data_IF_514379475053
#
_entry.id   IF_514379475053
#
_cell.length_a   1.000
_cell.length_b   1.000
_cell.length_c   1.000
_cell.angle_alpha   90.00
_cell.angle_beta   90.00
_cell.angle_gamma   90.00
#
_symmetry.space_group_name_H-M   'P 1'
#
loop_
_entity.id
_entity.type
_entity.pdbx_description
1 polymer ?
#
# COMPACT_ATOMS: atom_id res chain seq x y z
N UNK A 1 -0.05 -38.77 -25.74
CA UNK A 1 -0.22 -37.14 -26.15
C UNK A 1 -1.88 -37.12 -26.82
N UNK A 2 -2.50 -36.32 -26.54
CA UNK A 2 -3.77 -36.10 -26.90
C UNK A 2 -3.88 -35.29 -28.51
N UNK A 3 -4.30 -36.27 -29.44
CA UNK A 3 -4.69 -35.30 -30.54
C UNK A 3 -5.09 -34.19 -30.32
N UNK A 4 -6.01 -33.45 -29.92
CA UNK A 4 -6.32 -32.40 -29.61
C UNK A 4 -4.91 -30.85 -29.25
N UNK A 5 -4.22 -31.29 -29.07
CA UNK A 5 -2.92 -30.31 -28.51
C UNK A 5 -2.14 -30.42 -29.71
N UNK A 6 -1.86 -31.95 -30.72
CA UNK A 6 -1.20 -31.53 -31.84
C UNK A 6 -2.01 -30.58 -33.02
N UNK A 7 -3.33 -30.63 -33.16
CA UNK A 7 -3.94 -30.00 -33.82
C UNK A 7 -3.83 -28.18 -33.40
N UNK A 8 -3.89 -28.09 -32.46
CA UNK A 8 -4.24 -27.08 -32.08
C UNK A 8 -3.04 -26.15 -32.51
N UNK A 9 -1.85 -26.71 -32.25
CA UNK A 9 -0.56 -26.10 -32.58
C UNK A 9 -0.27 -25.93 -33.84
N UNK A 10 -1.03 -26.19 -35.11
CA UNK A 10 -1.20 -26.45 -36.25
C UNK A 10 -2.14 -25.29 -36.91
N UNK A 11 -3.08 -25.24 -35.91
CA UNK A 11 -4.21 -23.99 -36.54
C UNK A 11 -3.30 -22.80 -35.96
N UNK A 12 -3.20 -22.16 -37.54
CA UNK A 12 -2.82 -20.44 -37.95
C UNK A 12 -3.71 -19.64 -37.39
N UNK A 13 -3.73 -19.07 -35.93
CA UNK A 13 -4.76 -17.94 -35.62
C UNK A 13 -3.84 -17.06 -35.90
N UNK A 14 -4.45 -15.84 -37.08
CA UNK A 14 -3.81 -14.36 -37.34
C UNK A 14 -4.35 -13.84 -36.16
N UNK A 15 -4.48 -14.11 -35.16
CA UNK A 15 -5.43 -13.61 -33.69
C UNK A 15 -4.29 -12.17 -32.81
N UNK A 16 -3.69 -11.21 -33.76
CA UNK A 16 -2.88 -10.80 -33.52
C UNK A 16 -3.45 -9.28 -32.37
N UNK A 17 -4.61 -9.11 -33.38
CA UNK A 17 -5.43 -7.84 -32.57
C UNK A 17 -6.04 -8.21 -31.02
N UNK A 18 -6.42 -9.79 -31.03
CA UNK A 18 -7.20 -10.15 -30.07
C UNK A 18 -6.10 -10.25 -28.65
N UNK A 19 -4.77 -10.80 -29.38
CA UNK A 19 -3.13 -10.98 -28.38
C UNK A 19 -3.13 -9.19 -27.66
N UNK A 20 -3.14 -8.41 -28.97
CA UNK A 20 -2.92 -6.76 -28.22
C UNK A 20 -3.64 -6.29 -27.24
N UNK A 21 -5.14 -6.72 -27.87
CA UNK A 21 -5.99 -5.95 -26.90
C UNK A 21 -5.99 -6.70 -25.56
N UNK A 22 -5.49 -8.42 -25.52
CA UNK A 22 -5.46 -8.92 -23.93
C UNK A 22 -4.05 -7.98 -23.38
N UNK A 23 -3.35 -8.09 -23.79
CA UNK A 23 -1.96 -6.88 -23.35
C UNK A 23 -2.69 -6.27 -23.43
N UNK A 24 -2.92 -5.22 -23.48
CA UNK A 24 -3.49 -3.99 -23.20
C UNK A 24 -4.14 -4.30 -21.66
N UNK A 25 -5.30 -5.12 -21.74
CA UNK A 25 -6.31 -4.94 -20.44
C UNK A 25 -4.90 -5.98 -19.22
N UNK A 26 -4.30 -6.83 -19.52
CA UNK A 26 -3.68 -7.09 -18.33
C UNK A 26 -2.28 -5.90 -17.90
N UNK A 27 -2.11 -4.92 -19.21
CA UNK A 27 -1.19 -4.00 -18.88
C UNK A 27 -2.08 -3.04 -17.57
N UNK A 28 -3.26 -2.96 -17.68
CA UNK A 28 -3.86 -1.70 -17.17
C UNK A 28 -4.47 -2.55 -15.53
N UNK A 29 -4.11 -4.04 -15.92
CA UNK A 29 -4.88 -4.73 -14.54
C UNK A 29 -3.57 -4.71 -13.55
N UNK A 30 -2.50 -4.93 -14.53
CA UNK A 30 -1.28 -4.85 -12.87
C UNK A 30 -0.74 -3.80 -12.72
N UNK A 31 -0.70 -2.20 -13.60
CA UNK A 31 -0.67 -1.07 -13.32
C UNK A 31 -1.72 -0.83 -12.10
N UNK A 32 -2.77 -0.99 -11.88
CA UNK A 32 -4.01 -0.96 -11.10
C UNK A 32 -3.63 -1.78 -9.49
N UNK A 33 -3.31 -2.70 -10.00
CA UNK A 33 -2.80 -3.30 -9.05
C UNK A 33 -1.87 -2.97 -8.06
N UNK A 34 -0.66 -2.96 -8.73
CA UNK A 34 0.71 -2.49 -8.42
C UNK A 34 0.39 -1.05 -7.73
N UNK A 35 -0.23 -0.22 -8.15
CA UNK A 35 -0.86 1.14 -7.70
C UNK A 35 -1.34 1.44 -6.07
N UNK A 36 -2.54 0.20 -6.41
CA UNK A 36 -3.27 0.21 -5.22
C UNK A 36 -1.96 -0.30 -3.61
N UNK A 37 -1.43 -1.49 -4.33
CA UNK A 37 -0.97 -2.30 -3.28
C UNK A 37 0.59 -0.90 -2.74
N UNK A 38 0.85 -0.15 -3.98
CA UNK A 38 2.32 0.68 -3.89
C UNK A 38 1.20 1.79 -2.65
N UNK A 39 0.01 2.11 -2.71
CA UNK A 39 -0.70 3.56 -1.75
C UNK A 39 -0.83 2.66 -0.06
N UNK A 40 -1.44 1.74 -0.25
CA UNK A 40 -1.38 1.23 0.90
C UNK A 40 0.34 0.82 1.59
N UNK A 41 1.04 0.41 0.94
CA UNK A 41 1.99 0.38 1.54
C UNK A 41 2.64 1.63 2.05
N UNK A 42 2.85 2.87 1.38
CA UNK A 42 3.39 3.94 1.65
C UNK A 42 2.81 4.78 2.59
N UNK A 43 1.57 4.63 2.45
CA UNK A 43 0.65 5.31 3.30
C UNK A 43 0.42 4.93 5.24
N UNK A 44 0.23 3.32 4.96
CA UNK A 44 0.70 2.51 6.09
C UNK A 44 2.22 2.67 6.83
N UNK A 45 3.13 2.56 6.00
CA UNK A 45 4.69 2.50 6.22
C UNK A 45 5.28 4.44 6.95
N UNK A 46 4.41 5.27 6.14
CA UNK A 46 4.01 6.58 7.05
C UNK A 46 3.68 6.58 7.92
N UNK A 47 2.26 6.10 8.54
CA UNK A 47 1.60 5.90 9.50
C UNK A 47 2.22 5.51 10.81
N UNK A 48 2.73 4.41 10.25
CA UNK A 48 3.77 3.34 11.39
C UNK A 48 4.88 4.79 11.96
N UNK A 49 5.42 4.97 11.39
CA UNK A 49 6.38 6.23 11.58
C UNK A 49 6.00 7.65 12.40
N UNK A 50 4.76 8.12 11.94
CA UNK A 50 4.33 9.39 12.31
C UNK A 50 3.98 8.52 13.70
N UNK A 51 3.14 7.29 14.03
CA UNK A 51 2.36 7.40 15.35
C UNK A 51 2.37 5.81 16.03
N UNK A 52 3.16 5.35 15.41
CA UNK A 52 3.67 3.56 15.23
C UNK A 52 1.88 2.93 14.79
N UNK A 53 2.31 1.74 14.81
CA UNK A 53 0.91 0.70 14.12
C UNK A 53 -0.12 0.84 15.41
N UNK A 54 0.52 0.49 16.75
CA UNK A 54 -0.81 0.77 18.04
C UNK A 54 0.22 1.72 19.06
N UNK A 55 -0.64 2.33 19.65
CA UNK A 55 0.08 3.72 20.21
C UNK A 55 -0.71 2.95 21.95
N UNK A 56 0.37 3.02 22.90
CA UNK A 56 -0.14 3.10 24.00
C UNK A 56 0.10 4.39 24.90
N UNK A 57 -1.59 4.99 25.48
CA UNK A 57 -1.51 6.45 25.34
C UNK A 57 -2.06 6.96 27.14
N UNK A 58 -2.39 7.84 27.38
CA UNK A 58 -3.10 8.18 28.45
C UNK A 58 -4.72 8.23 28.13
N UNK A 59 -5.65 7.75 29.02
CA UNK A 59 -7.01 7.35 28.28
C UNK A 59 -7.88 8.62 28.16
N UNK A 60 -7.06 10.19 28.29
CA UNK A 60 -7.76 11.12 27.47
C UNK A 60 -7.97 11.10 26.62
N UNK A 61 -6.87 10.04 25.56
CA UNK A 61 -7.17 10.72 24.07
C UNK A 61 -5.68 11.44 23.91
N UNK A 62 -5.00 12.09 24.60
CA UNK A 62 -4.63 13.39 24.26
C UNK A 62 -2.67 13.33 24.65
N UNK A 63 -2.08 12.65 23.80
CA UNK A 63 -0.78 12.53 23.81
C UNK A 63 0.20 14.06 23.82
N UNK A 64 -0.30 15.13 23.59
CA UNK A 64 -0.11 16.67 23.63
C UNK A 64 0.02 17.13 24.73
N UNK A 65 -0.43 16.52 25.86
CA UNK A 65 -0.76 16.86 27.32
C UNK A 65 0.60 16.49 28.30
N UNK A 66 0.89 17.34 28.26
CA UNK A 66 1.67 17.28 29.64
C UNK A 66 1.74 16.98 30.78
N UNK A 67 0.84 17.16 31.33
CA UNK A 67 0.10 17.29 32.70
C UNK A 67 0.01 15.50 32.88
N UNK A 68 -0.03 14.26 31.96
CA UNK A 68 -0.48 12.89 31.98
C UNK A 68 0.59 12.09 31.59
N UNK A 69 1.92 12.53 31.98
CA UNK A 69 3.29 10.64 31.29
C UNK A 69 2.32 9.70 32.06
N UNK A 70 3.27 8.87 31.03
CA UNK A 70 3.33 7.10 31.51
C UNK A 70 4.60 6.82 31.51
N UNK A 71 4.53 5.89 32.17
CA UNK A 71 6.21 4.83 32.40
C UNK A 71 6.23 3.94 31.33
N UNK A 72 7.97 4.77 30.90
CA UNK A 72 8.16 3.34 29.94
C UNK A 72 8.74 2.14 30.10
N UNK A 73 8.52 2.01 31.79
CA UNK A 73 9.09 0.79 32.30
C UNK A 73 8.01 0.26 33.20
N UNK A 74 7.01 0.37 32.87
CA UNK A 74 5.63 0.10 33.54
C UNK A 74 5.07 -1.54 33.70
N UNK A 75 4.66 -2.37 34.96
CA UNK A 75 4.67 -3.40 34.87
C UNK A 75 4.20 -3.89 33.42
N UNK A 76 3.42 -4.00 32.44
CA UNK A 76 3.31 -4.93 31.71
C UNK A 76 4.26 -4.77 30.15
N UNK A 77 5.39 -3.77 30.27
CA UNK A 77 5.84 -3.44 29.22
C UNK A 77 7.08 -4.73 28.71
N UNK A 78 7.38 -5.56 30.03
CA UNK A 78 7.64 -6.88 29.38
C UNK A 78 6.81 -7.69 28.19
N UNK A 79 5.70 -7.93 28.75
CA UNK A 79 4.63 -8.53 28.46
C UNK A 79 4.26 -8.45 26.42
N UNK A 80 4.26 -6.98 26.31
CA UNK A 80 4.00 -5.74 25.23
C UNK A 80 5.49 -6.43 24.33
N UNK A 81 6.40 -6.33 24.80
CA UNK A 81 8.11 -6.65 23.98
C UNK A 81 7.90 -7.92 23.67
N UNK A 82 6.88 -9.13 24.18
CA UNK A 82 7.35 -10.34 23.63
C UNK A 82 6.24 -10.50 22.70
N UNK A 83 5.17 -10.04 22.36
CA UNK A 83 4.09 -10.10 21.40
C UNK A 83 5.13 -10.60 20.20
N UNK A 84 4.37 -11.58 19.58
CA UNK A 84 4.98 -12.16 18.17
C UNK A 84 5.49 -11.53 17.18
N UNK A 85 4.06 -10.47 16.75
CA UNK A 85 3.90 -9.40 16.10
C UNK A 85 4.90 -8.23 16.02
N UNK A 86 5.83 -8.22 17.18
CA UNK A 86 5.99 -6.71 17.80
C UNK A 86 7.48 -6.63 16.98
N UNK A 87 7.79 -5.97 16.15
CA UNK A 87 9.17 -5.46 15.73
C UNK A 87 10.02 -4.92 15.97
N UNK A 88 9.55 -3.72 17.14
CA UNK A 88 9.82 -2.27 17.87
C UNK A 88 8.72 -1.66 18.98
N UNK A 89 9.46 -1.46 20.07
CA UNK A 89 8.65 -0.64 20.81
C UNK A 89 9.79 0.69 21.01
N UNK A 90 8.80 2.16 20.95
CA UNK A 90 9.56 3.00 20.94
C UNK A 90 8.63 3.61 21.87
N UNK A 91 9.16 4.50 22.86
CA UNK A 91 8.80 5.65 23.95
C UNK A 91 9.53 6.66 23.27
N UNK A 92 7.92 7.60 23.54
CA UNK A 92 7.86 8.79 22.46
C UNK A 92 7.44 10.04 23.17
N UNK A 93 8.15 10.98 23.15
CA UNK A 93 7.79 12.53 23.68
C UNK A 93 6.76 13.57 23.00
N UNK A 94 5.69 13.66 23.00
CA UNK A 94 4.97 14.62 21.90
C UNK A 94 4.93 16.05 22.95
N UNK A 95 4.69 17.61 21.82
CA UNK A 95 4.23 18.47 22.24
C UNK A 95 3.93 19.44 21.13
N UNK A 96 3.02 20.01 21.75
CA UNK A 96 2.15 21.10 20.76
C UNK A 96 3.35 22.15 20.98
N UNK A 97 3.86 22.78 20.01
CA UNK A 97 4.56 23.92 19.81
C UNK A 97 3.98 24.78 18.57
N UNK A 98 4.45 26.56 18.60
CA UNK A 98 4.44 27.19 17.84
C UNK A 98 6.07 27.34 17.18
N UNK A 99 6.05 27.43 16.08
CA UNK A 99 7.31 28.24 15.42
C UNK A 99 7.28 29.75 14.51
N UNK A 100 8.18 30.55 14.93
CA UNK A 100 7.85 31.86 14.58
C UNK A 100 9.23 32.04 13.37
N UNK A 101 8.67 32.03 12.78
CA UNK A 101 10.14 32.81 11.54
C UNK A 101 9.31 34.24 10.64
N UNK A 102 10.26 35.00 11.20
CA UNK A 102 9.36 36.70 10.97
C UNK A 102 8.20 37.14 11.48
N UNK A 103 7.32 37.27 10.16
CA UNK A 103 5.82 37.56 10.80
C UNK A 103 4.82 36.20 10.08
N UNK A 104 5.81 34.99 9.78
CA UNK A 104 5.06 33.93 9.78
C UNK A 104 4.60 32.92 11.06
N UNK A 105 4.01 32.54 11.23
CA UNK A 105 3.36 31.97 12.71
C UNK A 105 3.18 30.31 12.02
N UNK A 106 3.52 28.96 12.52
CA UNK A 106 3.42 27.79 11.73
C UNK A 106 2.81 26.90 13.57
N UNK A 107 1.49 26.39 14.04
CA UNK A 107 1.57 25.40 14.64
C UNK A 107 2.63 23.95 13.84
N UNK A 108 3.22 23.38 14.94
CA UNK A 108 4.19 22.24 14.71
C UNK A 108 3.65 20.76 16.39
N UNK A 109 3.74 20.20 15.83
CA UNK A 109 3.90 18.62 16.80
C UNK A 109 5.29 18.63 16.90
N UNK A 110 5.98 18.19 17.92
CA UNK A 110 7.57 18.04 18.28
C UNK A 110 7.15 16.80 18.73
N UNK A 111 7.80 15.75 18.13
CA UNK A 111 7.85 14.10 18.72
C UNK A 111 9.56 14.30 18.88
N UNK A 112 9.35 14.18 20.14
CA UNK A 112 10.76 13.61 20.93
C UNK A 112 11.00 12.04 20.53
N UNK A 113 12.02 11.20 20.07
CA UNK A 113 12.31 10.03 19.85
C UNK A 113 13.79 9.72 20.36
N UNK A 114 13.63 8.48 20.80
CA UNK A 114 15.00 7.91 21.14
C UNK A 114 16.11 8.08 20.11
N UNK A 115 17.39 8.57 20.62
CA UNK A 115 18.10 8.24 19.38
C UNK A 115 18.83 7.53 18.30
N UNK A 116 18.47 6.23 18.98
CA UNK A 116 19.10 5.04 18.12
C UNK A 116 17.53 4.65 17.98
N UNK A 117 16.53 4.99 17.33
CA UNK A 117 15.27 4.73 16.68
C UNK A 117 15.62 4.58 15.30
N UNK A 118 15.89 3.63 14.70
CA UNK A 118 16.42 3.30 13.03
C UNK A 118 16.02 3.94 12.00
N UNK A 119 14.67 4.95 12.14
CA UNK A 119 14.23 5.61 11.02
C UNK A 119 14.71 6.96 11.35
N UNK A 120 15.38 7.30 11.92
CA UNK A 120 15.80 8.73 12.46
C UNK A 120 16.89 8.71 12.88
N UNK A 121 17.88 7.91 13.12
CA UNK A 121 19.08 8.26 13.14
C UNK A 121 20.18 8.82 12.50
N UNK A 122 19.87 8.98 11.63
CA UNK A 122 20.65 9.50 10.22
C UNK A 122 20.09 10.92 10.08
N UNK A 123 19.23 11.45 11.04
CA UNK A 123 18.54 12.82 11.19
C UNK A 123 19.49 13.37 12.20
N UNK A 124 19.75 12.96 13.04
CA UNK A 124 20.80 13.69 14.19
C UNK A 124 22.11 13.51 14.02
N UNK A 125 22.66 14.13 13.48
CA UNK A 125 24.27 14.16 13.70
C UNK A 125 24.69 14.02 15.03
N UNK A 126 26.06 13.44 15.49
CA UNK A 126 26.84 13.16 16.72
C UNK A 126 26.56 14.08 17.85
N UNK A 127 26.56 13.91 18.66
CA UNK A 127 26.77 14.64 20.05
C UNK A 127 26.95 16.09 20.48
N UNK A 128 27.45 17.06 19.48
CA UNK A 128 28.01 18.46 19.31
C UNK A 128 27.32 19.35 19.47
N UNK A 129 25.62 18.85 18.81
CA UNK A 129 24.75 20.21 18.31
C UNK A 129 23.90 20.01 19.71
N UNK A 130 23.37 21.22 20.64
CA UNK A 130 22.11 21.26 21.42
C UNK A 130 20.89 21.50 21.04
N UNK A 131 20.12 20.69 21.41
CA UNK A 131 18.89 20.95 21.02
C UNK A 131 18.51 20.76 19.45
N UNK A 132 19.11 19.54 18.99
CA UNK A 132 19.12 18.97 17.48
C UNK A 132 17.32 18.75 16.80
N UNK A 133 17.22 19.19 15.75
CA UNK A 133 15.54 18.64 15.55
C UNK A 133 15.92 18.74 13.50
N UNK A 134 14.59 17.63 13.59
CA UNK A 134 14.70 17.34 11.82
C UNK A 134 13.21 17.79 11.49
N UNK A 135 13.41 18.59 10.82
CA UNK A 135 12.10 19.08 10.45
C UNK A 135 11.59 19.00 8.98
N UNK A 136 10.08 18.76 8.88
CA UNK A 136 9.56 18.15 7.80
C UNK A 136 9.75 19.54 6.41
N UNK A 137 9.83 18.41 5.01
CA UNK A 137 10.22 19.41 3.56
C UNK A 137 8.77 20.60 3.72
N UNK A 138 7.72 20.52 3.88
CA UNK A 138 7.19 21.47 4.09
C UNK A 138 7.16 22.73 5.30
N UNK A 139 7.04 22.57 6.51
CA UNK A 139 7.56 23.43 7.12
C UNK A 139 8.90 23.94 6.21
N UNK A 140 10.15 23.84 6.15
CA UNK A 140 11.17 23.98 5.32
C UNK A 140 10.36 25.31 4.38
N UNK A 141 9.64 24.50 3.86
CA UNK A 141 9.27 25.57 2.53
C UNK A 141 8.91 26.55 3.04
N UNK A 142 7.60 26.72 4.08
CA UNK A 142 6.86 27.41 4.18
C UNK A 142 7.24 28.63 5.28
N UNK A 143 7.80 28.11 6.09
CA UNK A 143 8.86 28.94 6.83
C UNK A 143 9.86 29.77 6.55
N UNK A 144 10.74 29.09 5.57
CA UNK A 144 12.49 29.58 5.01
C UNK A 144 13.04 29.00 5.82
N UNK A 145 12.96 27.97 6.49
CA UNK A 145 14.09 27.25 7.14
C UNK A 145 14.87 26.70 7.05
N UNK A 146 16.13 26.78 6.79
CA UNK A 146 17.57 25.50 6.15
C UNK A 146 18.25 24.54 7.44
N UNK A 147 18.61 23.73 6.67
CA UNK A 147 19.94 22.79 7.48
C UNK A 147 20.84 23.74 8.09
N UNK A 148 21.13 24.07 9.34
CA UNK A 148 22.00 25.06 10.00
C UNK A 148 21.15 26.07 10.67
N UNK A 149 20.34 26.60 10.01
CA UNK A 149 19.48 27.59 10.90
C UNK A 149 18.74 27.37 12.28
N UNK A 150 18.32 28.74 12.63
CA UNK A 150 18.35 28.10 14.21
C UNK A 150 16.30 28.42 14.14
N UNK A 151 15.60 27.52 14.78
CA UNK A 151 13.80 27.42 14.95
C UNK A 151 13.59 27.69 16.30
N UNK A 152 13.18 28.90 16.27
CA UNK A 152 12.58 29.53 17.96
C UNK A 152 11.24 29.30 17.63
N UNK A 153 10.96 27.91 18.92
CA UNK A 153 9.85 27.42 18.89
C UNK A 153 9.04 28.35 20.25
N UNK A 154 7.83 28.53 20.35
CA UNK A 154 6.78 28.51 21.63
C UNK A 154 6.17 27.59 21.98
N UNK A 155 6.03 27.01 23.29
CA UNK A 155 5.60 26.37 24.00
C UNK A 155 4.38 26.85 25.27
N UNK A 156 3.16 26.43 24.40
CA UNK A 156 1.70 27.29 25.22
C UNK A 156 1.27 26.21 26.23
N UNK A 157 1.58 26.43 27.71
CA UNK A 157 1.49 26.11 28.71
C UNK A 157 0.63 26.80 29.95
N UNK A 158 0.72 26.70 30.94
CA UNK A 158 0.81 27.86 32.20
C UNK A 158 1.51 29.06 32.13
N UNK A 159 2.90 28.63 31.12
CA UNK A 159 3.61 29.69 31.20
C UNK A 159 4.00 29.47 30.11
N UNK A 160 4.31 30.57 28.85
CA UNK A 160 4.86 30.52 27.67
C UNK A 160 6.50 30.44 27.78
N UNK A 161 6.96 29.38 27.22
CA UNK A 161 8.69 28.80 27.25
C UNK A 161 8.79 29.03 25.61
N UNK A 162 9.58 29.59 25.31
CA UNK A 162 10.83 29.55 24.54
C UNK A 162 11.67 28.81 24.37
N UNK A 163 11.68 28.03 23.47
CA UNK A 163 13.36 27.13 23.07
C UNK A 163 13.79 27.70 21.65
N UNK A 164 15.30 27.85 21.65
CA UNK A 164 15.71 28.03 20.40
C UNK A 164 16.12 26.40 19.81
N UNK A 165 15.84 25.74 18.71
CA UNK A 165 16.15 24.12 18.44
C UNK A 165 17.22 24.53 17.07
N UNK A 166 17.74 23.67 16.98
CA UNK A 166 19.14 23.81 15.44
C UNK A 166 18.62 22.73 15.05
N UNK A 167 18.27 23.04 13.42
CA UNK A 167 17.59 22.39 12.46
C UNK A 167 19.13 21.46 11.55
N UNK A 168 19.07 20.35 12.29
CA UNK A 168 20.22 19.45 11.96
C UNK A 168 20.06 18.77 10.45
N UNK A 169 18.32 18.71 10.13
CA UNK A 169 18.01 17.99 8.58
C UNK A 169 16.55 18.77 8.62
N UNK A 170 16.76 18.27 7.07
CA UNK A 170 15.43 18.30 6.73
C UNK A 170 14.56 16.57 5.83
N UNK A 171 13.58 16.25 6.56
CA UNK A 171 13.23 14.69 6.26
C UNK A 171 12.11 15.15 5.54
N UNK A 172 11.38 14.36 4.68
CA UNK A 172 10.10 13.94 3.71
C UNK A 172 9.63 13.48 4.41
N UNK A 173 8.41 14.23 4.84
CA UNK A 173 7.04 13.47 5.48
C UNK A 173 6.31 12.53 4.17
N UNK A 174 6.20 10.95 4.50
CA UNK A 174 5.45 10.50 3.42
C UNK A 174 3.84 10.53 3.67
N UNK A 175 3.10 11.22 4.30
CA UNK A 175 2.21 11.49 4.84
C UNK A 175 2.06 13.02 5.70
N UNK A 176 2.11 14.20 4.36
CA UNK A 176 1.61 14.91 4.82
C UNK A 176 0.50 15.70 5.27
N UNK A 177 -0.09 15.85 6.12
CA UNK A 177 -1.42 17.08 6.10
C UNK A 177 -0.60 18.37 6.65
N UNK A 178 -1.39 19.19 5.93
CA UNK A 178 -1.26 20.82 6.17
C UNK A 178 -1.45 21.02 8.23
N UNK A 179 -2.30 20.42 8.45
CA UNK A 179 -2.81 20.28 9.91
C UNK A 179 -1.74 19.99 10.96
N UNK A 180 -0.18 19.31 10.45
CA UNK A 180 0.23 18.68 11.43
C UNK A 180 1.19 18.26 10.73
N UNK A 181 2.41 19.42 11.24
CA UNK A 181 4.02 19.22 11.19
C UNK A 181 4.68 18.86 12.27
N UNK A 182 4.93 18.01 11.74
CA UNK A 182 5.84 16.69 12.98
C UNK A 182 7.34 17.08 12.24
N UNK A 183 7.86 17.80 13.90
CA UNK A 183 9.81 18.28 13.80
C UNK A 183 9.60 17.17 14.84
N UNK A 184 10.62 15.94 14.22
CA UNK A 184 11.07 15.21 15.37
C UNK A 184 12.41 15.77 16.04
N UNK A 185 12.45 15.33 18.00
CA UNK A 185 13.66 16.18 18.39
C UNK A 185 13.73 14.74 19.83
N UNK A 186 15.24 15.38 19.96
CA UNK A 186 15.88 14.46 20.76
C UNK A 186 14.75 13.64 21.67
N UNK A 187 14.37 12.94 22.50
CA UNK A 187 13.26 12.47 23.03
C UNK A 187 13.83 12.87 24.77
N UNK A 188 15.11 13.15 25.32
CA UNK A 188 15.43 13.31 26.56
C UNK A 188 15.02 14.88 26.60
N UNK A 189 15.79 15.85 25.67
CA UNK A 189 15.31 17.25 25.48
C UNK A 189 14.43 17.43 25.60
N UNK A 190 13.40 16.66 25.00
CA UNK A 190 11.77 17.13 25.24
C UNK A 190 11.19 16.87 26.26
N UNK A 191 11.58 15.81 27.11
CA UNK A 191 11.26 14.99 28.53
C UNK A 191 11.97 16.59 29.35
N UNK A 192 13.28 16.98 29.50
CA UNK A 192 13.54 18.31 30.19
C UNK A 192 12.50 19.30 29.90
N UNK A 193 12.32 19.62 28.43
CA UNK A 193 11.55 20.94 28.43
C UNK A 193 10.36 20.65 28.92
N UNK A 194 9.66 19.31 29.44
CA UNK A 194 8.30 18.93 29.89
C UNK A 194 8.21 19.05 31.27
N UNK A 195 9.48 19.39 31.74
CA UNK A 195 9.86 18.87 33.00
C UNK A 195 9.61 17.94 33.64
N UNK A 196 10.14 16.78 32.78
CA UNK A 196 9.61 14.85 33.35
C UNK A 196 10.76 14.86 33.67
N UNK A 197 10.48 13.60 34.70
CA UNK A 197 11.91 12.89 34.95
C UNK A 197 12.35 11.85 33.60
N UNK A 198 12.95 11.49 33.60
CA UNK A 198 13.83 9.84 32.77
C UNK A 198 12.75 9.27 32.97
N UNK A 199 12.25 8.15 31.96
CA UNK A 199 11.56 7.18 32.46
C UNK A 199 10.01 7.67 31.59
N UNK A 200 9.54 9.16 32.27
CA UNK A 200 8.35 9.75 32.08
C UNK A 200 7.92 9.67 30.27
N UNK A 201 7.13 9.43 29.08
CA UNK A 201 6.70 9.60 28.11
C UNK A 201 5.60 9.61 28.11
N UNK A 202 5.06 10.41 26.67
CA UNK A 202 3.58 10.83 26.16
C UNK A 202 3.07 9.56 25.89
N UNK A 203 3.86 8.60 25.27
CA UNK A 203 3.00 7.96 24.62
C UNK A 203 4.37 6.57 24.21
N UNK A 204 3.78 5.03 24.05
CA UNK A 204 4.55 3.87 23.60
C UNK A 204 3.83 3.88 22.48
N UNK A 205 4.97 3.69 21.42
CA UNK A 205 4.50 3.01 20.05
C UNK A 205 4.85 1.65 19.77
N UNK A 206 4.16 0.98 19.41
CA UNK A 206 4.39 -0.64 19.03
C UNK A 206 4.39 -0.30 17.42
N UNK A 207 5.46 -1.25 16.86
CA UNK A 207 5.28 -0.78 15.28
C UNK A 207 5.66 -2.72 15.18
N UNK A 208 4.52 -2.82 14.17
CA UNK A 208 4.19 -3.84 14.30
C UNK A 208 5.44 -4.69 12.69
N UNK A 209 5.80 -5.99 12.68
CA UNK A 209 6.40 -6.70 11.40
C UNK A 209 5.37 -6.89 9.97
N UNK A 210 4.32 -7.10 10.51
CA UNK A 210 3.11 -6.68 9.33
C UNK A 210 1.97 -5.91 9.95
N UNK A 211 1.56 -5.13 9.20
CA UNK A 211 1.49 -3.77 9.25
C UNK A 211 -0.47 -3.44 8.83
N UNK A 212 -1.33 -5.45 7.83
CA UNK A 212 -2.03 -5.09 7.58
C UNK A 212 -3.03 -4.86 8.39
N UNK A 213 -4.47 -4.01 8.19
CA UNK A 213 -5.22 -3.59 9.09
C UNK A 213 -5.92 -4.14 10.33
N UNK A 214 -5.92 -5.33 9.38
CA UNK A 214 -6.65 -6.89 10.66
C UNK A 214 -5.77 -6.91 11.36
N UNK A 215 -4.36 -6.68 11.17
CA UNK A 215 -3.43 -7.31 12.35
C UNK A 215 -2.98 -6.16 13.11
N UNK A 216 -3.47 -5.31 12.84
CA UNK A 216 -2.98 -3.96 12.99
C UNK A 216 -4.16 -3.82 14.68
N UNK A 217 -5.51 -3.94 13.94
CA UNK A 217 -6.49 -4.05 15.25
C UNK A 217 -6.54 -4.92 16.11
N UNK A 218 -5.87 -5.98 15.92
CA UNK A 218 -5.73 -7.45 16.68
C UNK A 218 -5.11 -7.47 17.78
N UNK A 219 -4.02 -6.55 17.17
CA UNK A 219 -2.91 -6.53 18.06
C UNK A 219 -2.72 -5.44 19.32
N UNK A 220 -3.24 -4.52 18.82
CA UNK A 220 -4.10 -3.33 19.45
C UNK A 220 -4.91 -3.60 20.79
N UNK A 221 -5.85 -4.36 20.34
CA UNK A 221 -6.75 -5.36 21.10
C UNK A 221 -5.83 -6.33 22.43
N UNK A 222 -4.94 -6.77 22.15
CA UNK A 222 -3.91 -7.75 22.76
C UNK A 222 -3.27 -7.43 23.87
N UNK A 223 -2.74 -5.77 23.46
CA UNK A 223 -1.93 -4.92 23.83
C UNK A 223 -3.19 -4.63 24.89
N UNK A 224 -3.97 -4.23 24.61
CA UNK A 224 -5.15 -3.79 25.58
C UNK A 224 -5.41 -4.72 26.89
N UNK A 225 -5.36 -5.88 26.00
CA UNK A 225 -5.48 -7.30 27.51
C UNK A 225 -4.30 -7.21 28.23
N UNK A 226 -3.10 -7.14 27.72
CA UNK A 226 -1.80 -6.91 28.35
C UNK A 226 -1.74 -6.17 29.29
N UNK A 227 -2.15 -5.06 29.09
CA UNK A 227 -1.94 -4.02 29.68
C UNK A 227 -2.65 -3.83 30.79
N UNK A 228 -4.52 -4.40 30.48
CA UNK A 228 -5.47 -4.48 31.88
C UNK A 228 -4.63 -5.69 32.86
N UNK A 229 -4.03 -6.96 31.85
CA UNK A 229 -3.95 -7.88 32.94
C UNK A 229 -2.66 -7.77 33.70
N UNK A 230 -1.76 -6.84 33.31
CA UNK A 230 -0.31 -7.00 33.92
C UNK A 230 0.25 -5.45 34.46
N UNK A 231 -1.17 -4.43 34.48
CA UNK A 231 -0.67 -3.39 35.29
C UNK A 231 -0.78 -3.58 36.65
N UNK A 232 0.20 -2.77 37.43
CA UNK A 232 -0.16 -2.78 38.75
C UNK A 232 -0.39 -1.20 39.63
N UNK A 233 -0.87 -1.70 40.50
CA UNK A 233 -1.54 0.16 41.42
C UNK A 233 -0.76 1.29 40.95
N UNK A 234 0.44 1.38 40.97
CA UNK A 234 2.02 2.54 41.04
C UNK A 234 1.72 2.53 39.29
N UNK A 235 0.88 1.80 38.26
CA UNK A 235 1.20 2.09 36.97
C UNK A 235 -0.21 2.95 36.69
N UNK A 236 0.88 4.16 35.63
CA UNK A 236 -0.13 5.55 35.24
C UNK A 236 -1.21 4.28 34.05
N UNK A 237 -2.87 4.74 34.27
CA UNK A 237 -3.30 4.49 33.35
C UNK A 237 -3.82 4.42 31.94
N UNK A 238 -3.43 3.33 31.11
CA UNK A 238 -2.92 3.68 29.42
C UNK A 238 -3.93 2.91 28.83
N UNK A 239 -4.28 3.33 27.68
CA UNK A 239 -4.87 2.73 26.86
C UNK A 239 -4.17 2.31 25.26
N UNK A 240 -4.64 0.63 25.00
CA UNK A 240 -3.99 0.98 23.57
C UNK A 240 -5.12 1.41 22.39
N UNK A 241 -4.50 2.15 21.45
CA UNK A 241 -5.15 2.77 20.24
C UNK A 241 -4.74 2.32 19.12
N UNK A 242 -5.29 1.54 17.98
CA UNK A 242 -4.82 1.18 17.10
C UNK A 242 -4.73 2.38 16.12
N UNK A 243 -3.65 2.46 15.04
CA UNK A 243 -3.22 4.21 14.36
C UNK A 243 -4.79 3.89 12.81
N UNK A 244 -5.58 2.33 13.12
CA UNK A 244 -6.53 2.49 12.34
C UNK A 244 -7.85 3.41 13.11
N UNK A 245 -7.87 3.28 14.06
CA UNK A 245 -8.76 4.15 15.13
C UNK A 245 -8.77 5.19 14.87
N UNK A 246 -7.11 5.72 14.91
CA UNK A 246 -6.80 7.18 15.24
C UNK A 246 -6.74 8.17 13.76
N UNK A 247 -6.52 7.16 12.58
CA UNK A 247 -6.66 7.51 11.17
C UNK A 247 -7.65 7.41 10.29
N UNK A 248 -9.19 7.25 11.24
CA UNK A 248 -10.21 6.09 9.97
C UNK A 248 -10.13 6.76 8.56
N UNK A 249 -9.96 8.19 8.24
CA UNK A 249 -10.62 8.69 7.28
C UNK A 249 -9.42 8.21 5.93
N UNK A 250 -8.05 7.92 6.34
CA UNK A 250 -6.71 7.46 5.54
C UNK A 250 -7.21 6.10 5.04
N UNK A 251 -7.78 5.30 6.27
CA UNK A 251 -7.23 4.10 5.76
C UNK A 251 -9.11 3.30 5.28
N UNK A 252 -10.46 4.64 5.45
CA UNK A 252 -11.45 4.87 4.49
C UNK A 252 -11.00 4.79 2.95
N UNK A 253 -10.03 5.88 3.28
CA UNK A 253 -9.54 5.95 1.44
C UNK A 253 -8.62 5.43 0.80
N UNK A 254 -7.75 4.35 1.66
CA UNK A 254 -7.37 3.30 0.97
C UNK A 254 -8.37 2.26 0.62
N UNK A 255 -9.39 2.41 0.77
CA UNK A 255 -10.20 0.80 1.58
C UNK A 255 -11.11 1.28 -0.22
N UNK A 256 -11.54 2.88 -1.03
CA UNK A 256 -12.02 3.31 -1.53
C UNK A 256 -11.00 3.45 -3.19
N UNK A 257 -10.02 3.51 -2.74
CA UNK A 257 -8.77 3.01 -4.00
C UNK A 257 -9.12 1.07 -4.24
N UNK A 258 -8.94 0.66 -2.98
CA UNK A 258 -8.94 -1.24 -3.37
C UNK A 258 -10.54 -1.10 -3.99
N UNK A 259 -11.46 -0.42 -4.20
CA UNK A 259 -12.55 -1.03 -4.71
C UNK A 259 -12.84 -0.20 -6.18
N UNK A 260 -12.08 1.00 -6.34
CA UNK A 260 -11.93 1.28 -7.64
C UNK A 260 -10.66 0.27 -8.04
N UNK A 261 -10.25 -0.56 -7.84
CA UNK A 261 -8.82 -1.26 -8.30
C UNK A 261 -9.86 -2.75 -8.84
N UNK A 262 -10.83 -3.03 -7.65
CA UNK A 262 -11.36 -4.17 -8.03
C UNK A 262 -12.44 -3.83 -9.20
N UNK A 263 -12.97 -2.73 -9.13
CA UNK A 263 -14.24 -2.35 -10.11
C UNK A 263 -13.14 -2.03 -11.54
N UNK A 264 -11.86 -1.72 -11.85
CA UNK A 264 -11.27 -1.78 -13.13
C UNK A 264 -10.64 -3.22 -13.38
N UNK A 265 -10.46 -4.46 -12.37
CA UNK A 265 -10.37 -5.51 -12.53
C UNK A 265 -10.98 -5.98 -13.36
N UNK A 266 -12.30 -5.89 -13.01
CA UNK A 266 -13.71 -6.51 -12.95
C UNK A 266 -13.71 -5.77 -14.58
N UNK A 267 -13.95 -5.12 -14.75
CA UNK A 267 -14.57 -4.66 -16.45
C UNK A 267 -13.08 -5.01 -16.87
N UNK A 268 -11.98 -5.29 -16.63
CA UNK A 268 -11.12 -5.08 -18.13
C UNK A 268 -11.00 -6.69 -18.08
N UNK A 269 -10.95 -7.40 -17.22
CA UNK A 269 -11.24 -9.11 -17.47
C UNK A 269 -12.83 -9.33 -18.57
N UNK A 270 -13.75 -8.74 -18.16
CA UNK A 270 -15.37 -8.36 -19.62
C UNK A 270 -14.69 -7.97 -20.48
N UNK A 271 -13.86 -6.81 -20.32
CA UNK A 271 -12.85 -6.40 -22.46
C UNK A 271 -12.96 -7.35 -22.65
N UNK A 272 -11.08 -8.30 -21.84
CA UNK A 272 -10.36 -9.29 -22.59
C UNK A 272 -11.45 -10.15 -23.08
N UNK A 273 -12.37 -10.89 -22.15
CA UNK A 273 -13.16 -12.07 -22.17
C UNK A 273 -14.08 -11.33 -23.51
N UNK A 274 -14.32 -10.45 -23.98
CA UNK A 274 -15.27 -10.23 -24.89
C UNK A 274 -14.76 -10.13 -26.17
N UNK A 275 -13.45 -8.97 -26.40
CA UNK A 275 -12.13 -9.42 -27.29
C UNK A 275 -11.79 -10.75 -27.73
N UNK A 276 -11.41 -11.76 -26.54
CA UNK A 276 -11.81 -13.26 -26.91
C UNK A 276 -12.79 -14.28 -27.59
N UNK A 277 -13.80 -13.71 -27.26
CA UNK A 277 -15.43 -14.52 -27.65
C UNK A 277 -14.94 -13.87 -29.19
N UNK A 278 -14.93 -12.91 -29.61
CA UNK A 278 -15.05 -11.97 -31.07
C UNK A 278 -13.71 -12.73 -31.21
N UNK A 279 -12.58 -13.22 -31.23
CA UNK A 279 -11.30 -13.38 -31.70
C UNK A 279 -11.84 -15.01 -31.78
N UNK A 280 -12.07 -15.63 -31.07
CA UNK A 280 -12.76 -16.80 -31.17
C UNK A 280 -13.80 -17.69 -32.32
N UNK A 281 -14.97 -16.96 -32.40
CA UNK A 281 -15.96 -16.72 -33.25
C UNK A 281 -15.33 -16.20 -34.80
N UNK A 282 -14.73 -15.63 -34.69
CA UNK A 282 -13.66 -15.32 -36.20
C UNK A 282 -12.76 -16.54 -36.17
N UNK A 283 -12.18 -17.09 -35.52
CA UNK A 283 -11.29 -18.49 -35.90
C UNK A 283 -12.65 -19.56 -36.33
N UNK A 284 -13.28 -19.70 -35.37
CA UNK A 284 -14.37 -20.69 -35.77
C UNK A 284 -14.80 -20.58 -37.13
N UNK A 285 -15.03 -19.44 -37.78
CA UNK A 285 -16.05 -18.89 -38.72
C UNK A 285 -14.40 -19.46 -40.38
N UNK A 286 -13.53 -19.05 -40.01
CA UNK A 286 -12.11 -19.42 -40.48
C UNK A 286 -12.36 -20.51 -41.17
N UNK A 287 -12.36 -21.50 -39.73
CA UNK A 287 -12.23 -23.03 -40.02
C UNK A 287 -13.31 -24.18 -40.09
N UNK A 288 -14.56 -23.42 -40.76
CA UNK A 288 -15.62 -24.13 -40.15
C UNK A 288 -15.30 -25.05 -41.53
N UNK A 289 -14.64 -25.19 -42.75
CA UNK A 289 -15.03 -26.47 -43.24
C UNK A 289 -13.75 -27.28 -42.62
N UNK A 290 -12.82 -27.24 -41.91
CA UNK A 290 -12.06 -27.96 -41.03
C UNK A 290 -12.83 -28.43 -40.04
N UNK A 291 -13.69 -27.73 -38.89
CA UNK A 291 -14.38 -28.41 -37.92
C UNK A 291 -15.86 -29.55 -38.94
N UNK A 292 -16.05 -29.21 -40.06
CA UNK A 292 -16.78 -29.82 -40.75
C UNK A 292 -16.12 -31.23 -41.28
N UNK A 293 -15.04 -30.90 -41.96
CA UNK A 293 -14.29 -31.98 -42.22
C UNK A 293 -13.93 -33.46 -40.81
N UNK A 294 -13.45 -32.70 -39.34
CA UNK A 294 -13.24 -33.46 -38.28
C UNK A 294 -14.64 -33.65 -37.70
N UNK A 295 -15.86 -33.54 -37.92
CA UNK A 295 -17.05 -33.89 -37.42
C UNK A 295 -16.76 -35.47 -38.36
N UNK A 296 -16.71 -35.09 -40.01
CA UNK A 296 -17.00 -36.25 -40.39
C UNK A 296 -16.16 -37.52 -40.20
N UNK A 297 -15.13 -36.98 -40.34
CA UNK A 297 -14.10 -38.10 -39.48
C UNK A 297 -14.24 -39.10 -38.05
N UNK A 298 -15.31 -38.18 -37.59
CA UNK A 298 -16.20 -38.72 -36.16
C UNK A 298 -15.39 -38.29 -34.87
N UNK A 299 -14.92 -36.99 -34.51
CA UNK A 299 -14.45 -36.19 -33.77
C UNK A 299 -15.76 -35.54 -33.04
N UNK A 300 -15.55 -35.71 -31.76
CA UNK A 300 -17.15 -35.32 -31.07
C UNK A 300 -17.07 -33.51 -30.66
N UNK A 301 -17.73 -33.31 -30.90
CA UNK A 301 -17.72 -31.33 -30.34
C UNK A 301 -17.12 -31.01 -29.37
N UNK A 302 -16.92 -32.07 -28.52
CA UNK A 302 -15.68 -31.64 -27.28
C UNK A 302 -14.36 -31.18 -27.39
N UNK A 303 -14.22 -32.68 -28.39
CA UNK A 303 -12.85 -32.96 -28.57
C UNK A 303 -12.42 -31.43 -29.39
N UNK A 304 -13.44 -31.23 -30.39
CA UNK A 304 -13.21 -29.81 -31.49
C UNK A 304 -13.26 -28.63 -30.32
N UNK A 305 -14.10 -28.85 -29.44
CA UNK A 305 -13.91 -27.15 -28.82
C UNK A 305 -12.79 -27.39 -27.71
N UNK A 306 -12.18 -28.75 -27.16
CA UNK A 306 -11.05 -28.66 -26.71
C UNK A 306 -9.93 -28.17 -27.34
N UNK A 307 -9.62 -28.11 -29.07
CA UNK A 307 -8.86 -27.59 -29.37
C UNK A 307 -8.63 -26.53 -29.66
N UNK A 308 -10.11 -25.65 -30.14
CA UNK A 308 -9.92 -24.33 -30.10
C UNK A 308 -9.95 -23.48 -28.82
N UNK A 309 -10.09 -23.81 -27.20
CA UNK A 309 -9.96 -23.73 -26.21
C UNK A 309 -8.84 -23.30 -25.95
N UNK A 310 -7.75 -24.31 -26.29
CA UNK A 310 -6.54 -24.22 -25.94
C UNK A 310 -5.62 -23.65 -27.05
N UNK A 311 -5.40 -23.63 -27.93
CA UNK A 311 -5.19 -22.24 -28.65
C UNK A 311 -5.94 -20.97 -28.68
N UNK A 312 -6.49 -20.62 -28.12
CA UNK A 312 -7.46 -19.51 -27.50
C UNK A 312 -6.52 -19.59 -26.11
N UNK A 313 -6.63 -20.45 -25.09
CA UNK A 313 -5.53 -20.16 -24.07
C UNK A 313 -3.82 -20.06 -24.13
N UNK A 314 -3.38 -20.17 -25.38
CA UNK A 314 -2.22 -20.39 -25.93
C UNK A 314 -2.07 -18.97 -25.82
N UNK A 315 -3.05 -18.14 -26.92
CA UNK A 315 -3.14 -16.92 -26.97
C UNK A 315 -3.29 -15.65 -25.67
N UNK A 316 -4.46 -16.15 -24.95
CA UNK A 316 -4.37 -15.30 -23.66
C UNK A 316 -3.01 -15.56 -22.89
N UNK A 317 -2.50 -16.59 -22.88
CA UNK A 317 -1.41 -16.32 -21.95
C UNK A 317 0.04 -15.47 -22.52
N UNK A 318 -0.12 -15.68 -23.80
CA UNK A 318 0.53 -14.71 -24.79
C UNK A 318 0.89 -13.09 -24.47
N UNK A 319 -0.23 -13.05 -23.98
CA UNK A 319 -1.25 -11.24 -24.33
C UNK A 319 -0.63 -10.89 -23.05
N UNK A 320 -1.70 -11.92 -21.77
CA UNK A 320 -0.97 -12.04 -20.42
C UNK A 320 0.72 -11.46 -20.46
N UNK A 321 1.03 -12.24 -20.99
CA UNK A 321 3.13 -12.35 -20.52
C UNK A 321 3.21 -11.19 -20.85
N UNK A 322 2.75 -10.13 -22.65
CA UNK A 322 3.42 -9.04 -22.79
C UNK A 322 2.72 -8.20 -22.17
N UNK A 323 1.23 -8.44 -21.49
CA UNK A 323 1.37 -7.26 -20.78
C UNK A 323 1.85 -6.67 -19.77
N UNK A 324 2.05 -7.89 -18.73
CA UNK A 324 2.64 -8.14 -17.15
C UNK A 324 3.86 -7.46 -17.81
N UNK A 325 4.89 -7.64 -18.60
CA UNK A 325 6.30 -7.53 -18.81
C UNK A 325 5.85 -5.80 -19.37
N UNK A 326 5.09 -5.33 -19.96
CA UNK A 326 5.01 -4.18 -20.13
C UNK A 326 4.95 -3.42 -19.31
N UNK A 327 3.93 -3.65 -17.89
CA UNK A 327 3.29 -3.44 -16.84
C UNK A 327 4.64 -2.98 -15.67
N UNK A 328 5.39 -4.42 -16.05
CA UNK A 328 6.54 -3.94 -14.70
C UNK A 328 7.55 -3.25 -15.01
N UNK A 329 7.62 -3.41 -16.25
CA UNK A 329 9.14 -2.26 -17.21
C UNK A 329 8.18 -0.66 -16.48
N UNK A 330 6.62 -0.66 -16.76
CA UNK A 330 6.50 1.02 -16.28
C UNK A 330 6.88 1.13 -15.14
N UNK A 331 6.42 -0.03 -13.88
CA UNK A 331 6.35 -0.09 -12.65
C UNK A 331 7.73 -0.07 -12.30
N UNK A 332 8.80 -0.31 -13.23
CA UNK A 332 10.21 -0.10 -12.29
C UNK A 332 10.99 0.87 -13.02
N UNK A 333 10.34 1.50 -13.93
CA UNK A 333 10.34 3.07 -14.31
C UNK A 333 9.74 4.04 -13.07
N UNK A 334 8.74 3.84 -13.14
CA UNK A 334 8.04 4.82 -12.05
C UNK A 334 9.27 4.81 -10.76
N UNK A 335 8.81 3.46 -10.48
CA UNK A 335 9.85 3.26 -8.97
C UNK A 335 11.09 4.09 -8.72
N UNK A 336 11.90 4.15 -10.15
CA UNK A 336 13.18 4.74 -10.57
C UNK A 336 13.39 6.45 -10.15
N UNK A 337 12.31 6.34 -11.39
CA UNK A 337 12.26 8.37 -11.86
C UNK A 337 11.45 9.01 -11.10
N UNK A 338 10.40 8.42 -10.78
CA UNK A 338 8.98 9.41 -9.86
C UNK A 338 8.33 10.36 -10.74
N UNK A 339 8.69 9.70 -12.33
CA UNK A 339 7.86 10.62 -13.27
C UNK A 339 6.27 11.25 -13.24
N UNK A 340 5.59 10.62 -12.46
CA UNK A 340 4.48 10.55 -11.82
C UNK A 340 4.32 11.20 -10.85
N UNK A 341 4.13 13.16 -11.14
CA UNK A 341 4.23 13.26 -9.23
C UNK A 341 2.65 13.61 -9.07
N UNK A 342 2.24 13.58 -7.87
CA UNK A 342 0.82 13.97 -7.11
C UNK A 342 1.07 15.15 -6.63
N UNK A 343 0.04 15.42 -6.13
CA UNK A 343 0.28 16.76 -5.17
C UNK A 343 -0.71 16.09 -3.33
N UNK A 344 0.63 16.34 -2.67
CA UNK A 344 0.81 15.81 -1.15
C UNK A 344 -0.68 16.07 -0.59
N UNK A 345 -0.92 17.59 -0.72
CA UNK A 345 -2.37 17.78 -0.05
C UNK A 345 -3.87 16.99 -0.45
N UNK A 346 -3.54 16.14 -1.56
CA UNK A 346 -4.82 15.48 -2.16
C UNK A 346 -4.73 14.07 -2.01
N UNK A 347 -3.31 13.53 -2.23
CA UNK A 347 -2.89 12.13 -1.92
C UNK A 347 -2.22 11.90 -1.08
N UNK A 348 -1.66 12.31 -0.27
CA UNK A 348 -1.01 12.65 0.96
C UNK A 348 0.30 11.61 0.35
N UNK A 349 1.19 11.66 -0.45
CA UNK A 349 2.08 11.29 -1.23
C UNK A 349 2.48 11.85 -2.10
N UNK A 350 3.78 12.48 -2.44
CA UNK A 350 4.15 13.13 -3.76
C UNK A 350 4.47 12.97 -5.05
N UNK A 351 4.58 11.36 -4.82
CA UNK A 351 4.18 10.79 -6.28
C UNK A 351 3.51 9.45 -6.02
N UNK A 352 2.92 9.03 -7.03
CA UNK A 352 2.44 8.14 -7.48
C UNK A 352 3.42 6.99 -6.67
N UNK A 353 2.89 6.01 -6.09
CA UNK A 353 3.77 4.82 -5.59
C UNK A 353 3.26 3.49 -5.91
N UNK A 354 4.45 2.82 -6.59
CA UNK A 354 3.95 1.49 -7.00
C UNK A 354 5.00 0.46 -6.44
N UNK A 355 3.99 -0.49 -5.94
CA UNK A 355 4.64 -1.83 -5.35
C UNK A 355 4.19 -3.25 -5.98
N UNK A 356 4.71 -3.54 -7.61
CA UNK A 356 4.30 -4.55 -8.22
C UNK A 356 4.67 -6.25 -6.99
N UNK A 357 3.59 -6.51 -5.91
CA UNK A 357 3.61 -7.72 -5.01
C UNK A 357 3.44 -8.93 -6.19
N UNK A 358 4.23 -9.67 -6.33
CA UNK A 358 4.39 -11.21 -7.20
C UNK A 358 2.72 -11.84 -6.73
N UNK A 359 2.63 -11.82 -5.31
CA UNK A 359 1.36 -12.99 -5.13
C UNK A 359 0.42 -12.50 -5.40
N UNK A 360 -0.45 -11.26 -5.06
CA UNK A 360 -1.12 -10.17 -5.42
C UNK A 360 -1.07 -10.13 -7.33
N UNK A 361 -0.21 -9.90 -7.89
CA UNK A 361 -0.09 -10.19 -9.94
C UNK A 361 -0.62 -11.82 -10.03
N UNK A 362 0.27 -12.37 -9.47
CA UNK A 362 -0.55 -13.88 -9.76
C UNK A 362 -1.48 -13.95 -9.27
N UNK A 363 -2.23 -13.68 -8.29
CA UNK A 363 -3.50 -14.03 -7.58
C UNK A 363 -4.76 -13.49 -8.48
N UNK A 364 -4.39 -12.17 -9.20
CA UNK A 364 -5.30 -11.39 -10.29
C UNK A 364 -5.39 -12.05 -12.17
N UNK A 365 -4.18 -12.66 -11.89
CA UNK A 365 -3.59 -13.18 -13.65
C UNK A 365 -4.52 -14.68 -13.45
N UNK A 366 -4.26 -15.59 -12.44
CA UNK A 366 -5.19 -17.05 -12.41
C UNK A 366 -6.57 -16.54 -12.11
N UNK A 367 -7.31 -15.51 -12.00
CA UNK A 367 -8.32 -15.48 -11.50
C UNK A 367 -8.85 -14.61 -13.27
N UNK A 368 -8.17 -13.84 -13.82
CA UNK A 368 -8.96 -13.13 -14.86
C UNK A 368 -8.63 -14.74 -15.98
N UNK A 369 -7.48 -15.27 -16.15
CA UNK A 369 -7.43 -15.90 -16.89
C UNK A 369 -8.75 -17.07 -16.61
N UNK A 370 -8.91 -17.56 -15.48
CA UNK A 370 -10.26 -18.68 -15.42
C UNK A 370 -11.39 -17.53 -15.79
N UNK A 371 -11.68 -16.25 -15.42
CA UNK A 371 -13.07 -15.85 -15.72
C UNK A 371 -12.98 -15.92 -17.46
N UNK A 372 -11.92 -15.87 -18.08
CA UNK A 372 -11.81 -15.30 -19.66
C UNK A 372 -11.94 -16.60 -20.31
N UNK A 373 -11.34 -18.04 -19.62
CA UNK A 373 -11.74 -19.00 -20.24
C UNK A 373 -12.93 -19.56 -19.96
N UNK A 374 -14.02 -19.61 -18.80
CA UNK A 374 -14.96 -19.37 -18.65
C UNK A 374 -16.36 -19.03 -19.74
N UNK A 375 -15.54 -17.56 -19.97
CA UNK A 375 -16.56 -16.68 -21.00
C UNK A 375 -16.50 -17.70 -22.38
N UNK A 376 -14.95 -18.30 -22.91
CA UNK A 376 -14.72 -18.51 -24.08
C UNK A 376 -15.54 -20.14 -24.15
N UNK A 377 -15.83 -20.76 -23.42
CA UNK A 377 -17.28 -21.96 -23.14
C UNK A 377 -18.50 -21.28 -24.35
N UNK A 378 -18.83 -20.29 -24.01
CA UNK A 378 -20.32 -19.64 -24.81
C UNK A 378 -20.07 -19.77 -26.34
N UNK A 379 -18.66 -19.53 -27.09
CA UNK A 379 -18.69 -19.49 -28.61
C UNK A 379 -18.07 -20.96 -28.89
N UNK A 380 -17.97 -21.79 -28.07
CA UNK A 380 -17.69 -22.88 -28.38
C UNK A 380 -18.90 -24.12 -28.30
N UNK A 381 -19.84 -23.67 -27.83
CA UNK A 381 -21.27 -24.04 -28.04
C UNK A 381 -21.63 -24.40 -29.29
N UNK A 382 -21.28 -22.70 -30.30
CA UNK A 382 -22.02 -22.88 -32.04
C UNK A 382 -21.03 -23.70 -32.65
N UNK A 383 -19.94 -24.60 -31.65
CA UNK A 383 -19.35 -25.30 -32.76
C UNK A 383 -20.51 -27.15 -33.23
N UNK A 384 -21.16 -27.18 -32.07
CA UNK A 384 -22.60 -28.05 -32.14
C UNK A 384 -23.23 -27.62 -33.14
N UNK A 385 -23.57 -26.40 -33.43
CA UNK A 385 -24.87 -26.34 -34.50
C UNK A 385 -24.51 -26.02 -36.15
N UNK A 386 -22.99 -26.18 -36.48
CA UNK A 386 -21.86 -26.53 -37.70
C UNK A 386 -22.40 -27.81 -37.81
N UNK A 387 -23.34 -28.11 -39.27
CA UNK A 387 -23.83 -29.50 -40.31
C UNK A 387 -22.28 -29.42 -41.13
N UNK A 388 -22.16 -31.05 -40.44
CA UNK A 388 -20.51 -31.45 -41.51
C UNK A 388 -21.41 -31.96 -42.94
N UNK A 389 -22.35 -31.93 -43.12
CA UNK A 389 -23.36 -31.70 -45.18
C UNK A 389 -23.13 -31.09 -45.66
N UNK A 390 -23.52 -29.33 -45.03
CA UNK A 390 -23.16 -27.87 -45.61
C UNK A 390 -21.84 -27.68 -45.93
N UNK A 391 -20.72 -27.75 -45.01
CA UNK A 391 -19.95 -27.33 -44.76
C UNK A 391 -19.07 -27.95 -45.90
N UNK A 392 -19.14 -29.09 -46.29
CA UNK A 392 -18.46 -29.98 -47.31
C UNK A 392 -18.85 -29.75 -49.05
N UNK A 393 -19.81 -28.91 -48.93
CA UNK A 393 -20.51 -28.66 -50.37
C UNK A 393 -20.40 -27.09 -50.33
N UNK A 394 -19.19 -26.47 -49.84
CA UNK A 394 -19.18 -24.99 -50.15
C UNK A 394 -17.70 -25.61 -50.41
N UNK A 395 -17.61 -25.20 -52.25
CA UNK A 395 -16.33 -24.51 -52.73
C UNK A 395 -16.79 -24.08 -53.71
#
# INVERSE_FOLDING_TARGET
>A
MDASFFIAGRLRFKGRIAMVSIAISYLVIIIAVSVSSGFRQEIRSGLSKLSGDVQLMPPTLNVLDAGHPIDEDASYMPYIREMDDVDAVLPVVYRAGIVKNGEDIHGIIIKGVPRDAGFISDAFPADSVRLPVSIPSRLAEISGLKTGDRMLTYFVGEDIKARQFNVVSVHETMVETDDRLVVYADMEDMQRINGWNPGQVSSIEILLKDNDEEDIVRNAEEAGTLVNAYSSDDDPSVIAVSSVSSYPQLFDWLDLIDFNVLFILVLMTIVAGFNMISGLLIMLFENISTIGLLKSLGMTDKAISKVFLSSSAVLVLKGMAAGNILALVFCFIQNTTHVLRLDPENYFVSYVPVNPDLATILASDVASFVIIMLLLLIPCLFISKVDPAETVRVK
#
